data_IF_007362486970
#
_entry.id   IF_007362486970
#
_cell.length_a   1.000
_cell.length_b   1.000
_cell.length_c   1.000
_cell.angle_alpha   90.00
_cell.angle_beta   90.00
_cell.angle_gamma   90.00
#
_symmetry.space_group_name_H-M   'P 1'
#
loop_
_entity.id
_entity.type
_entity.pdbx_description
1 polymer ?
#
# COMPACT_ATOMS: atom_id res chain seq x y z
N UNK A 1 -26.97 24.21 -13.83
CA UNK A 1 -25.69 24.89 -13.91
C UNK A 1 -25.29 23.89 -12.85
N UNK A 2 -24.94 22.60 -13.59
CA UNK A 2 -23.65 21.63 -12.74
C UNK A 2 -22.90 20.99 -13.57
N UNK A 3 -21.71 21.76 -14.24
CA UNK A 3 -21.19 20.95 -14.94
C UNK A 3 -19.82 21.05 -14.79
N UNK A 4 -18.71 21.92 -13.63
CA UNK A 4 -17.38 21.87 -13.68
C UNK A 4 -17.20 20.48 -12.02
N UNK A 5 -17.99 19.64 -11.67
CA UNK A 5 -17.70 18.90 -10.82
C UNK A 5 -16.72 17.91 -10.74
N UNK A 6 -16.83 17.22 -12.19
CA UNK A 6 -16.50 15.68 -12.45
C UNK A 6 -15.05 16.04 -13.13
N UNK A 7 -14.62 17.44 -13.25
CA UNK A 7 -12.44 17.15 -13.94
C UNK A 7 -12.11 17.84 -12.77
N UNK A 8 -12.85 18.57 -11.57
CA UNK A 8 -11.86 18.95 -10.48
C UNK A 8 -11.74 17.66 -9.50
N UNK A 9 -12.57 16.61 -9.06
CA UNK A 9 -12.54 15.21 -8.64
C UNK A 9 -11.34 14.62 -9.23
N UNK A 10 -11.02 14.53 -10.80
CA UNK A 10 -10.42 13.43 -11.37
C UNK A 10 -8.94 14.34 -10.61
N UNK A 11 -8.32 15.29 -10.69
CA UNK A 11 -7.44 16.02 -9.85
C UNK A 11 -6.94 15.59 -8.52
N UNK A 12 -8.13 15.95 -7.88
CA UNK A 12 -7.47 15.55 -6.18
C UNK A 12 -7.23 14.38 -6.01
N UNK A 13 -7.80 13.45 -6.87
CA UNK A 13 -7.37 12.21 -6.19
C UNK A 13 -6.05 11.75 -6.70
N UNK A 14 -5.04 12.20 -7.87
CA UNK A 14 -4.15 11.98 -8.64
C UNK A 14 -3.12 12.69 -8.19
N UNK A 15 -3.44 13.98 -7.38
CA UNK A 15 -2.47 14.93 -7.11
C UNK A 15 -1.65 14.84 -5.47
N UNK A 16 -3.23 14.13 -4.79
CA UNK A 16 -2.40 13.92 -3.56
C UNK A 16 -1.59 12.59 -3.41
N UNK A 17 -1.02 11.54 -3.97
CA UNK A 17 0.00 11.01 -3.96
C UNK A 17 1.10 10.92 -4.80
N UNK A 18 1.53 12.14 -5.25
CA UNK A 18 2.66 13.04 -6.24
C UNK A 18 3.65 13.30 -5.09
N UNK A 19 5.04 12.78 -5.18
CA UNK A 19 5.87 14.11 -4.71
C UNK A 19 6.34 14.79 -5.48
N UNK A 20 7.05 15.62 -5.12
CA UNK A 20 7.77 16.91 -5.98
C UNK A 20 8.44 15.97 -6.87
N UNK A 21 8.30 15.77 -7.99
CA UNK A 21 9.66 15.66 -9.14
C UNK A 21 11.18 16.34 -8.84
N UNK A 22 11.96 15.65 -9.24
CA UNK A 22 13.52 16.45 -9.31
C UNK A 22 13.59 16.72 -10.95
N UNK A 23 14.66 17.34 -11.38
CA UNK A 23 14.26 18.01 -12.51
C UNK A 23 15.16 16.58 -13.42
N UNK A 24 14.75 15.64 -14.30
CA UNK A 24 15.58 14.87 -14.85
C UNK A 24 16.39 15.56 -15.86
N UNK A 25 17.81 15.31 -16.42
CA UNK A 25 18.35 15.82 -17.57
C UNK A 25 17.87 14.82 -18.78
N UNK A 26 17.59 15.92 -19.40
CA UNK A 26 17.26 15.81 -21.76
C UNK A 26 18.03 14.14 -22.18
N UNK A 27 18.01 13.33 -21.96
CA UNK A 27 18.19 12.38 -22.99
C UNK A 27 17.02 11.50 -23.39
N UNK A 28 16.28 11.47 -24.70
CA UNK A 28 15.55 10.60 -25.47
C UNK A 28 13.97 10.31 -23.92
N UNK A 29 13.94 11.13 -22.65
CA UNK A 29 13.15 10.61 -21.62
C UNK A 29 11.91 9.93 -21.94
N UNK A 30 11.63 8.84 -20.96
CA UNK A 30 10.99 7.70 -20.71
C UNK A 30 10.18 8.98 -19.53
N UNK A 31 8.94 9.49 -20.32
CA UNK A 31 8.22 10.42 -19.35
C UNK A 31 7.61 9.73 -18.08
N UNK A 32 8.04 10.09 -17.31
CA UNK A 32 7.59 10.25 -15.87
C UNK A 32 6.26 10.35 -15.41
N UNK A 33 5.35 9.44 -14.05
CA UNK A 33 3.85 9.36 -13.95
C UNK A 33 3.51 11.09 -13.82
N UNK A 34 4.47 12.19 -13.53
CA UNK A 34 3.59 13.13 -13.48
C UNK A 34 3.43 13.53 -14.85
N UNK A 35 3.97 13.57 -15.96
CA UNK A 35 3.95 13.63 -17.01
C UNK A 35 2.91 13.38 -18.04
N UNK A 36 2.97 11.99 -17.22
CA UNK A 36 1.98 10.83 -18.37
C UNK A 36 0.37 11.39 -17.62
N UNK A 37 0.48 11.68 -16.77
CA UNK A 37 -1.15 11.56 -15.94
C UNK A 37 -1.73 13.30 -16.30
N UNK A 38 -1.01 14.44 -16.64
CA UNK A 38 -0.74 15.31 -17.70
C UNK A 38 -1.26 15.37 -19.15
N UNK A 39 -0.34 14.31 -19.45
CA UNK A 39 -1.41 13.63 -21.07
C UNK A 39 -2.30 12.90 -21.30
N UNK A 40 -2.68 12.14 -20.23
CA UNK A 40 -3.51 11.62 -19.82
C UNK A 40 -5.22 12.56 -19.55
N UNK A 41 -5.03 13.58 -18.79
CA UNK A 41 -5.79 14.91 -18.47
C UNK A 41 -6.39 15.48 -19.73
N UNK A 42 -5.28 16.32 -20.41
CA UNK A 42 -5.25 16.53 -21.92
C UNK A 42 -6.14 16.02 -22.67
N UNK A 43 -5.72 14.49 -23.01
CA UNK A 43 -6.11 13.81 -23.88
C UNK A 43 -7.52 13.54 -23.74
N UNK A 44 -7.95 13.22 -22.32
CA UNK A 44 -9.21 12.64 -21.99
C UNK A 44 -10.50 14.49 -22.51
N UNK A 45 -9.93 15.71 -21.79
CA UNK A 45 -11.04 16.94 -22.18
C UNK A 45 -10.66 16.84 -23.78
N UNK A 46 -9.58 16.82 -24.47
CA UNK A 46 -9.27 16.70 -25.82
C UNK A 46 -10.38 15.94 -26.44
N UNK A 47 -11.01 15.18 -26.05
CA UNK A 47 -11.91 13.65 -26.44
C UNK A 47 -10.76 12.97 -27.46
N UNK A 48 -9.51 13.13 -27.11
CA UNK A 48 -8.79 11.93 -28.02
C UNK A 48 -8.48 10.95 -27.40
N UNK A 49 -9.26 10.14 -27.32
CA UNK A 49 -9.50 9.05 -26.57
C UNK A 49 -8.27 7.64 -26.87
N UNK A 50 -7.72 7.87 -27.99
CA UNK A 50 -6.81 7.17 -28.53
C UNK A 50 -5.58 7.17 -27.53
N UNK A 51 -5.29 8.45 -27.24
CA UNK A 51 -4.02 9.35 -26.72
C UNK A 51 -4.47 8.73 -25.10
N UNK A 52 -5.80 8.86 -24.90
CA UNK A 52 -5.63 8.89 -23.12
C UNK A 52 -5.67 7.65 -22.94
N UNK A 53 -6.18 6.63 -23.79
CA UNK A 53 -5.33 5.08 -23.07
C UNK A 53 -4.20 4.64 -23.55
N UNK A 54 -3.57 4.98 -24.00
CA UNK A 54 -2.12 4.60 -24.19
C UNK A 54 -1.64 6.00 -23.16
N UNK A 55 -1.72 6.96 -22.71
CA UNK A 55 -1.09 7.23 -21.54
C UNK A 55 -1.28 6.48 -20.39
N UNK A 56 -2.87 5.70 -20.22
CA UNK A 56 -3.24 5.08 -19.22
C UNK A 56 -2.86 3.93 -19.28
N UNK A 57 -2.20 3.37 -20.38
CA UNK A 57 -1.37 2.09 -20.17
C UNK A 57 0.04 1.97 -20.32
N UNK A 58 0.34 3.20 -20.57
CA UNK A 58 2.04 3.35 -19.98
C UNK A 58 2.09 3.55 -18.12
N UNK A 59 1.06 4.43 -17.74
CA UNK A 59 0.80 4.82 -16.14
C UNK A 59 1.00 3.11 -15.40
N UNK A 60 -0.24 1.99 -15.99
CA UNK A 60 -0.44 1.06 -15.60
C UNK A 60 0.79 0.36 -15.71
N UNK A 61 1.42 -0.09 -16.88
CA UNK A 61 3.27 -0.24 -16.68
C UNK A 61 3.84 0.33 -15.38
N UNK A 62 4.09 1.38 -15.54
CA UNK A 62 5.31 2.12 -14.23
C UNK A 62 4.84 1.65 -13.08
N UNK A 63 3.17 1.77 -13.12
CA UNK A 63 2.34 1.27 -11.72
C UNK A 63 1.56 0.25 -11.73
N UNK A 64 2.08 -0.71 -11.69
CA UNK A 64 1.11 -2.10 -11.78
C UNK A 64 -0.17 -2.32 -10.79
N UNK A 65 0.36 -2.12 -9.58
CA UNK A 65 -0.36 -2.24 -8.48
C UNK A 65 -1.67 -1.35 -8.15
N UNK A 66 -1.57 -0.24 -8.99
CA UNK A 66 -2.41 1.15 -8.87
C UNK A 66 -3.34 0.75 -8.77
N UNK A 67 -4.55 0.65 -8.13
CA UNK A 67 -5.86 0.00 -8.86
C UNK A 67 -6.78 1.23 -9.65
N UNK A 68 -6.35 2.59 -8.93
CA UNK A 68 -6.75 3.68 -9.62
C UNK A 68 -6.65 3.70 -11.45
N UNK A 69 -5.26 3.67 -11.37
CA UNK A 69 -4.87 3.29 -12.63
C UNK A 69 -5.38 2.22 -13.71
N UNK A 70 -5.74 0.95 -13.47
CA UNK A 70 -6.55 -0.05 -13.34
C UNK A 70 -8.14 0.39 -14.08
N UNK A 71 -8.79 0.93 -13.23
CA UNK A 71 -9.94 1.30 -13.47
C UNK A 71 -10.14 2.66 -14.20
N UNK A 72 -9.20 3.29 -14.81
CA UNK A 72 -9.14 4.36 -15.37
C UNK A 72 -9.05 3.80 -17.07
N UNK A 73 -8.11 2.69 -16.59
CA UNK A 73 -7.92 1.91 -18.22
C UNK A 73 -8.90 1.55 -18.72
N UNK A 74 -9.58 0.40 -18.07
CA UNK A 74 -10.79 -0.02 -18.23
C UNK A 74 -12.12 1.06 -18.93
N UNK A 75 -11.74 2.54 -18.37
CA UNK A 75 -12.80 3.35 -18.85
C UNK A 75 -12.36 3.76 -20.27
N UNK A 76 -11.00 3.71 -20.55
CA UNK A 76 -10.59 4.29 -21.54
C UNK A 76 -10.93 3.09 -22.56
N UNK A 77 -10.78 2.04 -22.29
CA UNK A 77 -10.83 0.91 -23.40
C UNK A 77 -12.42 1.11 -23.75
N UNK A 78 -13.44 1.10 -22.53
CA UNK A 78 -14.56 1.64 -22.42
C UNK A 78 -15.05 2.34 -24.00
N UNK A 79 -14.29 3.77 -23.39
CA UNK A 79 -14.46 4.64 -24.64
C UNK A 79 -14.07 5.07 -26.21
N UNK A 80 -13.53 3.83 -26.21
CA UNK A 80 -12.80 2.79 -27.42
C UNK A 80 -14.07 1.80 -27.87
N UNK A 81 -15.23 1.02 -27.04
CA UNK A 81 -15.98 0.28 -27.44
C UNK A 81 -14.90 -1.24 -27.58
N UNK A 82 -13.41 -0.73 -26.77
CA UNK A 82 -12.42 -2.03 -26.99
C UNK A 82 -13.30 -3.26 -25.90
N UNK A 83 -14.12 -3.69 -26.39
CA UNK A 83 -14.84 -4.69 -24.67
C UNK A 83 -13.93 -5.89 -24.12
N UNK A 84 -13.06 -6.20 -24.60
CA UNK A 84 -12.12 -7.44 -24.47
C UNK A 84 -11.13 -6.75 -23.82
N UNK A 85 -9.98 -6.04 -23.96
CA UNK A 85 -9.17 -5.79 -22.62
C UNK A 85 -9.84 -5.10 -21.68
N UNK A 86 -11.22 -4.52 -21.74
CA UNK A 86 -11.23 -3.61 -20.34
C UNK A 86 -12.27 -4.69 -19.73
N UNK A 87 -12.31 -5.97 -20.22
CA UNK A 87 -12.69 -7.10 -19.28
C UNK A 87 -12.04 -7.87 -18.88
N UNK A 88 -11.16 -7.98 -19.38
CA UNK A 88 -9.72 -8.29 -18.94
C UNK A 88 -8.92 -8.07 -17.98
N UNK A 89 -9.23 -6.69 -17.82
CA UNK A 89 -8.74 -5.76 -16.82
C UNK A 89 -9.48 -5.81 -15.18
N UNK A 90 -11.26 -5.74 -15.50
CA UNK A 90 -12.01 -6.00 -14.74
C UNK A 90 -11.79 -7.31 -13.80
N UNK A 91 -11.68 -7.82 -14.70
CA UNK A 91 -11.83 -9.91 -14.35
C UNK A 91 -10.36 -9.70 -13.83
N UNK A 92 -9.23 -9.06 -13.56
CA UNK A 92 -7.76 -9.11 -12.68
C UNK A 92 -8.54 -8.15 -11.73
N UNK A 93 -9.15 -7.10 -11.84
CA UNK A 93 -9.70 -6.05 -10.68
C UNK A 93 -10.39 -6.83 -9.25
N UNK A 94 -11.59 -7.69 -10.04
CA UNK A 94 -12.38 -8.65 -9.20
C UNK A 94 -11.69 -9.68 -8.52
N UNK A 95 -10.60 -10.20 -8.93
CA UNK A 95 -9.87 -11.82 -8.45
C UNK A 95 -8.70 -11.04 -7.14
N UNK A 96 -8.60 -9.67 -7.87
CA UNK A 96 -8.01 -8.93 -6.80
C UNK A 96 -8.57 -8.32 -5.21
N UNK A 97 -9.88 -8.56 -5.31
CA UNK A 97 -11.05 -7.78 -4.79
C UNK A 97 -10.79 -6.64 -4.46
N UNK A 98 -10.75 -6.11 -5.44
CA UNK A 98 -10.79 -4.34 -5.45
C UNK A 98 -12.18 -3.70 -6.03
N UNK A 99 -12.67 -2.87 -5.02
CA UNK A 99 -13.79 -2.33 -5.11
C UNK A 99 -13.83 -0.99 -5.82
N UNK A 100 -14.76 -1.76 -6.93
CA UNK A 100 -15.27 -0.30 -7.40
C UNK A 100 -16.87 -0.28 -8.51
N UNK A 101 -17.51 0.60 -8.48
CA UNK A 101 -18.59 0.43 -9.35
C UNK A 101 -18.64 1.49 -10.60
N UNK A 102 -18.30 0.50 -11.21
CA UNK A 102 -17.97 1.47 -12.80
C UNK A 102 -19.61 1.83 -13.49
N UNK A 103 -20.81 1.86 -12.73
CA UNK A 103 -21.86 2.54 -13.02
C UNK A 103 -21.89 3.67 -12.80
N UNK A 104 -21.12 4.28 -12.00
CA UNK A 104 -20.74 5.54 -11.28
C UNK A 104 -20.00 6.55 -12.61
N UNK A 105 -19.40 5.98 -13.68
CA UNK A 105 -18.40 6.39 -14.57
C UNK A 105 -19.69 6.22 -15.92
N UNK A 106 -20.14 7.31 -16.47
CA UNK A 106 -20.51 7.29 -17.91
C UNK A 106 -19.74 6.63 -18.85
N UNK A 107 -18.48 6.80 -18.22
CA UNK A 107 -17.29 6.55 -19.51
C UNK A 107 -17.68 4.78 -19.74
N UNK A 108 -18.26 3.76 -19.09
CA UNK A 108 -18.00 2.94 -18.84
C UNK A 108 -19.62 2.27 -19.65
N UNK A 109 -20.16 3.09 -20.39
CA UNK A 109 -21.51 2.85 -20.89
C UNK A 109 -21.61 1.59 -21.97
N UNK A 110 -20.83 1.26 -23.22
CA UNK A 110 -20.23 0.81 -23.74
C UNK A 110 -20.04 -0.32 -23.37
N UNK A 111 -19.93 -0.69 -22.38
CA UNK A 111 -19.44 -2.34 -21.65
C UNK A 111 -21.01 -2.60 -21.00
N UNK A 112 -22.05 -1.93 -20.75
CA UNK A 112 -23.57 -1.83 -20.17
C UNK A 112 -24.13 -3.05 -20.56
N UNK A 113 -24.06 -3.25 -22.13
CA UNK A 113 -24.94 -3.94 -22.52
C UNK A 113 -24.77 -5.35 -22.20
N UNK A 114 -24.12 -6.09 -21.54
CA UNK A 114 -23.49 -7.52 -21.87
C UNK A 114 -23.75 -8.22 -20.30
N UNK A 115 -24.30 -9.24 -19.70
CA UNK A 115 -24.05 -10.23 -18.62
C UNK A 115 -23.10 -10.27 -17.60
N UNK A 116 -21.81 -10.18 -18.61
CA UNK A 116 -20.11 -10.37 -18.14
C UNK A 116 -20.28 -9.03 -17.24
N UNK A 117 -20.35 -7.57 -17.72
CA UNK A 117 -20.55 -6.47 -17.07
C UNK A 117 -21.03 -6.67 -16.12
N UNK A 118 -22.52 -6.71 -15.88
CA UNK A 118 -23.23 -6.95 -14.84
C UNK A 118 -22.93 -7.65 -13.14
N UNK A 119 -22.37 -8.94 -14.33
CA UNK A 119 -21.82 -10.09 -13.25
C UNK A 119 -20.45 -9.38 -12.73
N UNK A 120 -19.41 -8.81 -13.11
CA UNK A 120 -18.23 -8.76 -12.83
C UNK A 120 -18.54 -7.17 -12.02
N UNK A 121 -18.79 -6.34 -12.70
CA UNK A 121 -19.45 -4.95 -11.58
C UNK A 121 -20.30 -5.11 -10.34
N UNK A 122 -21.34 -6.07 -10.27
CA UNK A 122 -22.02 -6.21 -8.50
C UNK A 122 -20.85 -7.23 -7.77
N UNK A 123 -19.78 -8.45 -8.43
CA UNK A 123 -18.90 -8.56 -7.71
C UNK A 123 -17.67 -8.00 -6.71
N UNK A 124 -17.71 -6.26 -7.57
CA UNK A 124 -16.42 -5.54 -7.08
C UNK A 124 -17.21 -4.72 -6.13
N UNK A 125 -18.68 -4.23 -6.55
CA UNK A 125 -19.61 -3.64 -5.89
C UNK A 125 -19.78 -4.63 -4.07
N UNK A 126 -19.49 -5.79 -4.22
CA UNK A 126 -19.65 -6.72 -3.42
C UNK A 126 -18.57 -6.84 -2.17
N UNK A 127 -17.40 -6.98 -2.95
CA UNK A 127 -15.75 -6.61 -2.42
C UNK A 127 -15.66 -5.64 -1.40
N UNK A 128 -16.59 -4.53 -1.60
CA UNK A 128 -16.92 -3.12 -0.90
C UNK A 128 -17.65 -3.43 0.33
N UNK A 129 -18.00 -4.62 0.66
CA UNK A 129 -19.21 -4.84 1.52
C UNK A 129 -17.75 -5.20 2.85
N UNK A 130 -18.24 -4.84 4.13
CA UNK A 130 -17.97 -4.89 5.40
C UNK A 130 -17.19 -6.45 6.07
N UNK A 131 -16.14 -6.85 6.03
CA UNK A 131 -15.25 -7.73 6.36
C UNK A 131 -14.51 -8.05 7.06
N UNK A 132 -14.83 -9.07 8.93
CA UNK A 132 -14.12 -8.93 9.46
C UNK A 132 -14.68 -8.76 10.90
N UNK A 133 -14.05 -8.71 11.99
CA UNK A 133 -14.86 -7.94 13.45
C UNK A 133 -13.54 -7.84 14.08
N UNK A 134 -13.80 -6.46 14.63
CA UNK A 134 -12.72 -5.61 15.51
C UNK A 134 -13.00 -6.45 16.94
N UNK A 135 -11.99 -6.45 18.09
CA UNK A 135 -11.83 -7.29 18.86
C UNK A 135 -11.88 -5.99 19.62
N UNK A 136 -11.26 -5.27 20.56
CA UNK A 136 -11.09 -3.97 21.16
C UNK A 136 -10.96 -3.09 20.42
N UNK A 137 -11.47 -1.60 20.93
CA UNK A 137 -11.10 -0.22 20.69
C UNK A 137 -10.66 0.34 21.47
N UNK A 138 -9.70 1.28 21.62
CA UNK A 138 -9.14 2.56 21.91
C UNK A 138 -9.34 3.65 21.25
N UNK A 139 -10.37 4.77 21.86
CA UNK A 139 -9.94 5.96 21.18
C UNK A 139 -9.56 6.73 22.01
N UNK A 140 -8.51 7.55 21.19
CA UNK A 140 -7.44 8.30 21.62
C UNK A 140 -8.05 9.95 21.57
N UNK A 141 -7.37 10.65 22.36
CA UNK A 141 -8.00 12.27 22.80
C UNK A 141 -7.92 12.77 21.46
N UNK A 142 -8.97 14.23 21.31
CA UNK A 142 -8.72 14.66 20.03
C UNK A 142 -7.48 15.36 19.82
N UNK A 143 -6.76 15.78 20.45
CA UNK A 143 -5.36 16.20 20.38
C UNK A 143 -4.15 15.55 19.60
N UNK A 144 -4.80 14.03 19.40
CA UNK A 144 -3.83 12.92 19.36
C UNK A 144 -3.91 13.00 17.50
N UNK A 145 -2.85 14.17 16.52
CA UNK A 145 -3.19 14.04 15.15
C UNK A 145 -1.92 13.87 14.48
N UNK A 146 -2.52 13.14 13.31
CA UNK A 146 -1.30 12.58 12.81
C UNK A 146 -0.80 11.34 13.38
N UNK A 147 -1.34 10.44 13.78
CA UNK A 147 -0.31 9.01 14.71
C UNK A 147 0.31 8.38 13.46
N UNK A 148 1.91 8.24 13.20
CA UNK A 148 2.42 7.70 12.60
C UNK A 148 3.49 6.29 13.19
N UNK A 149 3.16 6.06 14.38
CA UNK A 149 4.03 5.49 15.45
C UNK A 149 2.80 4.46 16.31
N UNK A 150 3.47 3.46 16.02
CA UNK A 150 2.35 2.16 17.37
C UNK A 150 3.35 1.56 17.65
N UNK A 151 3.64 1.18 18.83
CA UNK A 151 4.83 -0.38 19.44
C UNK A 151 3.97 -0.64 20.64
N UNK A 152 4.11 -1.47 21.52
CA UNK A 152 4.14 -2.18 22.39
C UNK A 152 5.21 -2.35 23.49
N UNK A 153 4.68 -1.68 24.86
CA UNK A 153 6.23 -1.83 25.94
C UNK A 153 5.43 -2.75 26.78
N UNK A 154 5.65 -3.78 27.12
CA UNK A 154 5.23 -5.16 27.91
C UNK A 154 5.82 -4.50 29.25
N UNK A 155 7.09 -3.86 29.52
CA UNK A 155 7.33 -3.07 31.03
C UNK A 155 6.07 -2.39 31.65
N UNK A 156 5.20 -1.41 30.63
CA UNK A 156 4.42 -0.64 31.14
C UNK A 156 3.18 -0.73 30.90
N UNK A 157 2.83 -2.24 29.99
CA UNK A 157 1.35 -3.56 29.80
C UNK A 157 0.80 -1.78 28.69
N UNK A 158 1.42 -1.21 28.17
CA UNK A 158 0.78 0.40 27.69
C UNK A 158 1.39 0.22 25.92
N UNK A 159 0.79 0.80 24.91
CA UNK A 159 0.85 1.25 23.81
C UNK A 159 2.22 2.61 24.02
N UNK A 160 3.15 2.50 23.32
CA UNK A 160 3.76 4.06 23.27
C UNK A 160 3.45 4.43 21.47
N UNK A 161 2.61 5.97 21.30
CA UNK A 161 2.06 5.98 20.35
C UNK A 161 2.66 7.56 19.65
N UNK A 162 3.91 7.62 19.08
CA UNK A 162 4.08 8.28 18.62
C UNK A 162 3.34 9.46 16.72
N UNK A 163 3.46 10.93 17.28
CA UNK A 163 2.33 11.63 16.34
C UNK A 163 3.76 12.68 15.79
N UNK A 164 3.08 12.24 13.97
CA UNK A 164 3.68 13.91 13.56
C UNK A 164 3.46 15.09 13.64
N UNK A 165 2.49 15.78 13.80
CA UNK A 165 1.76 16.65 13.79
C UNK A 165 2.46 17.55 15.33
N UNK A 166 2.55 16.38 16.36
CA UNK A 166 2.99 17.04 17.43
C UNK A 166 3.99 17.09 17.89
N UNK A 167 4.76 16.37 17.22
CA UNK A 167 6.15 15.33 17.76
C UNK A 167 6.22 14.79 18.93
N UNK A 168 5.18 14.29 19.40
CA UNK A 168 5.02 13.77 21.03
C UNK A 168 4.99 12.08 20.95
N UNK A 169 5.17 11.81 22.02
CA UNK A 169 5.37 10.13 22.45
C UNK A 169 4.48 10.36 23.48
N UNK A 170 3.28 9.32 23.17
CA UNK A 170 2.29 8.89 24.35
C UNK A 170 2.48 7.58 24.88
N UNK A 171 2.13 7.01 26.21
CA UNK A 171 1.75 6.15 26.61
C UNK A 171 -0.08 6.13 26.50
N UNK A 172 -0.13 5.39 25.74
CA UNK A 172 -1.76 4.53 26.24
C UNK A 172 -1.78 3.50 26.38
N UNK A 173 -2.87 3.51 27.60
CA UNK A 173 -3.27 2.07 28.20
C UNK A 173 -4.98 1.22 27.24
N UNK A 174 -4.75 0.09 27.45
CA UNK A 174 -6.14 -0.32 27.15
C UNK A 174 -7.23 0.02 27.71
N UNK A 175 -7.18 0.72 28.76
CA UNK A 175 -8.54 1.12 29.33
C UNK A 175 -8.43 2.96 28.73
N UNK A 176 -7.67 3.10 27.92
CA UNK A 176 -7.80 4.57 27.11
C UNK A 176 -7.13 5.64 27.94
N UNK A 177 -6.70 5.37 28.86
CA UNK A 177 -5.87 6.51 30.07
C UNK A 177 -4.58 6.42 28.80
N UNK A 178 -4.11 7.76 28.60
CA UNK A 178 -3.14 8.63 27.66
C UNK A 178 -2.21 9.62 28.65
N UNK A 179 -1.01 9.47 28.63
CA UNK A 179 -0.34 10.28 28.93
C UNK A 179 1.17 10.82 28.16
N UNK A 180 1.47 11.75 27.94
CA UNK A 180 2.79 12.56 27.48
C UNK A 180 3.95 11.91 27.94
N UNK A 181 4.66 11.14 27.56
CA UNK A 181 6.24 10.77 27.91
C UNK A 181 7.40 11.54 27.44
N UNK A 182 7.40 11.90 25.80
CA UNK A 182 8.12 12.48 24.91
C UNK A 182 7.50 13.88 24.59
N UNK A 183 8.42 14.74 24.06
CA UNK A 183 7.65 15.97 23.21
C UNK A 183 8.49 16.73 22.40
N UNK A 184 8.92 16.60 21.20
CA UNK A 184 9.75 17.22 20.78
C UNK A 184 9.94 18.61 21.20
N UNK A 185 11.24 19.18 21.43
CA UNK A 185 12.09 20.28 22.31
C UNK A 185 13.53 20.23 21.56
N UNK A 186 14.03 21.88 21.77
CA UNK A 186 15.23 22.24 21.58
C UNK A 186 16.52 21.17 22.58
N UNK A 187 15.91 20.41 23.39
CA UNK A 187 16.35 20.07 24.22
C UNK A 187 16.84 18.46 23.46
N UNK A 188 15.68 17.62 23.33
CA UNK A 188 15.95 16.70 22.89
C UNK A 188 16.35 16.60 21.47
N UNK A 189 15.82 17.88 20.20
CA UNK A 189 16.12 18.10 19.46
C UNK A 189 15.17 17.26 18.38
N UNK A 190 14.52 16.77 18.41
CA UNK A 190 13.75 15.65 18.01
C UNK A 190 12.37 16.28 16.61
N UNK A 191 11.88 16.11 16.11
CA UNK A 191 10.90 16.44 15.49
C UNK A 191 9.19 15.62 15.53
N UNK A 192 8.49 15.93 14.26
CA UNK A 192 7.52 14.92 14.16
C UNK A 192 8.16 13.24 14.17
N UNK A 193 7.10 12.68 14.97
CA UNK A 193 7.43 11.06 15.17
C UNK A 193 7.29 10.33 14.06
N UNK A 194 7.51 9.58 12.83
CA UNK A 194 6.90 8.71 12.28
C UNK A 194 7.22 7.09 12.37
N UNK A 195 7.87 6.60 13.99
CA UNK A 195 8.48 5.47 14.04
C UNK A 195 8.62 5.16 15.42
N UNK A 196 7.87 4.17 16.20
CA UNK A 196 8.87 3.98 17.57
C UNK A 196 9.14 2.29 17.26
N UNK A 197 10.06 2.09 18.14
CA UNK A 197 10.46 0.85 18.55
C UNK A 197 11.08 0.49 20.10
N UNK A 198 10.34 -0.82 20.48
CA UNK A 198 10.92 -0.94 22.47
C UNK A 198 12.05 -1.91 22.50
N UNK A 199 13.11 -2.17 22.35
CA UNK A 199 13.85 -3.48 22.93
C UNK A 199 14.26 -2.91 24.53
N UNK A 200 13.57 -3.96 25.23
CA UNK A 200 13.87 -4.27 26.32
C UNK A 200 15.15 -5.35 26.79
N UNK A 201 15.60 -5.81 25.68
CA UNK A 201 16.87 -6.16 26.13
C UNK A 201 17.62 -5.84 26.25
N UNK A 202 17.98 -4.22 26.15
CA UNK A 202 18.55 -3.64 26.12
C UNK A 202 18.42 -2.17 26.17
N UNK A 203 16.89 -2.18 26.98
CA UNK A 203 16.90 -0.85 27.93
C UNK A 203 16.53 0.12 26.70
N UNK A 204 16.28 -0.06 25.08
CA UNK A 204 16.28 1.05 24.85
C UNK A 204 14.41 1.60 24.30
N UNK A 205 14.49 2.69 23.79
CA UNK A 205 13.39 3.14 22.80
C UNK A 205 14.11 4.27 22.04
N UNK A 206 13.61 3.33 20.33
CA UNK A 206 14.12 4.04 19.45
C UNK A 206 13.21 5.01 18.51
N UNK A 207 12.83 5.56 18.31
CA UNK A 207 12.41 6.61 17.65
C UNK A 207 12.93 7.38 15.71
N UNK A 208 12.16 7.53 14.97
CA UNK A 208 12.48 7.78 13.80
C UNK A 208 11.76 9.01 14.18
N UNK A 209 12.31 10.33 13.31
CA UNK A 209 11.91 11.92 12.97
C UNK A 209 12.04 12.19 12.01
N UNK A 210 11.38 13.15 11.61
CA UNK A 210 11.73 14.28 10.61
C UNK A 210 11.07 15.48 10.82
N UNK A 211 11.53 16.49 10.09
CA UNK A 211 11.38 17.94 9.91
C UNK A 211 10.61 17.68 8.86
N UNK A 212 9.04 17.48 8.39
CA UNK A 212 7.89 17.91 7.51
C UNK A 212 7.05 19.13 8.07
N UNK A 213 6.49 19.58 7.00
CA UNK A 213 5.50 20.63 7.45
C UNK A 213 4.17 20.03 7.74
N UNK A 214 4.33 18.69 8.00
CA UNK A 214 2.87 18.52 9.21
C UNK A 214 3.60 18.82 10.40
N UNK A 215 4.59 18.69 10.99
CA UNK A 215 4.98 19.16 12.04
C UNK A 215 4.99 20.38 12.71
N UNK A 216 4.12 20.87 13.91
CA UNK A 216 3.70 21.92 14.48
C UNK A 216 5.05 23.15 14.53
N UNK A 217 6.20 22.03 15.21
CA UNK A 217 7.57 22.98 15.07
C UNK A 217 8.29 23.05 14.03
N UNK A 218 7.96 23.30 12.64
CA UNK A 218 8.63 22.42 11.53
C UNK A 218 8.51 24.54 11.43
N UNK A 219 10.46 24.60 10.92
CA UNK A 219 10.83 25.69 10.29
C UNK A 219 11.83 25.03 9.21
N UNK A 220 11.62 26.06 8.38
CA UNK A 220 12.26 26.05 7.02
C UNK A 220 13.30 25.89 6.91
N UNK A 221 14.30 26.03 7.79
CA UNK A 221 15.56 25.94 8.16
C UNK A 221 16.08 24.03 8.16
N UNK A 222 14.85 23.33 8.86
CA UNK A 222 15.21 21.90 8.87
C UNK A 222 14.93 21.32 7.96
N UNK A 223 13.88 22.12 6.98
CA UNK A 223 13.30 21.51 5.67
C UNK A 223 14.64 19.71 5.67
N UNK A 224 14.22 18.65 5.55
CA UNK A 224 14.45 17.27 4.83
C UNK A 224 15.37 16.62 5.56
N UNK A 225 15.79 17.24 7.33
CA UNK A 225 16.27 16.56 8.10
C UNK A 225 15.49 15.98 8.80
N UNK A 226 16.22 14.72 9.16
CA UNK A 226 16.09 13.42 9.66
C UNK A 226 16.78 12.58 10.06
N UNK A 227 16.69 11.97 11.49
CA UNK A 227 17.41 11.23 12.44
C UNK A 227 16.64 10.14 12.89
N UNK A 228 17.23 9.15 13.44
CA UNK A 228 17.39 7.80 14.66
C UNK A 228 17.77 8.48 15.67
N UNK A 229 16.60 8.27 16.70
CA UNK A 229 16.53 8.91 18.43
C UNK A 229 16.77 7.62 19.26
N UNK A 230 18.26 7.46 20.20
CA UNK A 230 17.98 6.50 20.90
C UNK A 230 17.99 6.92 22.18
N UNK A 231 16.77 6.86 22.83
CA UNK A 231 16.24 7.18 24.10
C UNK A 231 16.60 5.94 25.20
N UNK A 232 17.05 6.37 26.52
CA UNK A 232 16.28 4.89 27.49
C UNK A 232 15.11 4.84 27.78
N UNK A 233 15.15 3.43 27.76
CA UNK A 233 13.44 3.35 27.81
C UNK A 233 12.89 3.68 29.29
N UNK A 234 13.66 3.53 30.31
CA UNK A 234 13.10 3.78 31.76
C UNK A 234 13.06 4.92 32.09
N UNK A 235 14.11 5.86 31.98
CA UNK A 235 14.43 6.87 32.24
C UNK A 235 13.66 8.30 31.16
N UNK A 236 13.92 7.60 29.91
CA UNK A 236 13.28 8.49 28.73
C UNK A 236 14.26 9.75 28.44
N UNK A 237 15.58 9.72 28.55
CA UNK A 237 16.91 10.26 28.96
C UNK A 237 16.94 10.15 27.20
N UNK A 238 17.50 11.15 26.83
CA UNK A 238 18.01 11.00 25.42
C UNK A 238 19.87 10.48 25.41
N UNK A 239 19.98 9.43 25.05
CA UNK A 239 21.53 8.73 24.81
C UNK A 239 22.22 9.10 23.69
N UNK A 240 21.50 9.19 22.56
CA UNK A 240 22.19 9.50 21.33
C UNK A 240 20.88 9.30 19.85
N UNK A 241 21.53 10.50 19.44
CA UNK A 241 21.07 10.81 17.48
C UNK A 241 21.86 10.30 16.73
N UNK A 242 21.33 9.49 15.72
CA UNK A 242 22.30 8.91 14.47
C UNK A 242 21.21 10.34 13.23
N UNK A 243 22.09 10.84 12.69
CA UNK A 243 21.44 11.73 11.61
C UNK A 243 21.35 10.82 10.31
N UNK A 244 21.22 11.04 9.72
CA UNK A 244 21.04 10.97 8.09
C UNK A 244 22.00 11.43 7.59
N UNK A 245 23.13 10.69 6.95
CA UNK A 245 24.34 10.81 5.93
C UNK A 245 24.15 12.48 5.07
N UNK A 246 24.65 13.24 5.08
CA UNK A 246 24.51 14.66 4.23
C UNK A 246 24.87 14.26 2.75
N UNK A 247 23.88 14.47 2.08
CA UNK A 247 24.15 14.20 0.52
C UNK A 247 23.58 15.19 -0.59
N UNK A 248 22.66 16.42 0.37
CA UNK A 248 22.30 17.31 -0.38
C UNK A 248 20.55 16.86 -0.73
N UNK A 249 20.23 15.99 -0.45
CA UNK A 249 18.84 15.90 -0.92
C UNK A 249 17.70 15.97 0.68
N UNK A 250 16.66 16.05 0.89
CA UNK A 250 15.95 15.95 2.00
C UNK A 250 15.76 14.38 2.15
N UNK A 251 15.88 13.96 3.39
CA UNK A 251 15.02 12.62 3.92
C UNK A 251 13.78 12.70 5.08
N UNK A 252 13.55 11.64 4.67
CA UNK A 252 12.10 11.45 6.08
C UNK A 252 12.30 9.60 6.50
N UNK A 253 13.55 9.53 7.64
CA UNK A 253 13.16 8.53 8.26
C UNK A 253 11.78 7.86 8.85
N UNK A 254 11.18 6.71 8.47
CA UNK A 254 9.66 6.03 8.36
C UNK A 254 9.93 5.11 9.33
N UNK A 255 9.36 3.77 9.05
CA UNK A 255 9.10 2.27 9.88
C UNK A 255 10.60 1.81 10.03
N UNK A 256 10.50 1.20 11.24
CA UNK A 256 12.14 0.27 11.60
C UNK A 256 11.63 -0.79 12.06
N UNK A 257 12.88 -1.94 11.80
CA UNK A 257 12.61 -3.03 11.79
C UNK A 257 14.24 -3.47 12.63
N UNK A 258 14.18 -4.19 13.81
CA UNK A 258 14.93 -4.45 14.28
C UNK A 258 15.88 -6.04 14.12
N UNK A 259 16.55 -6.61 14.04
CA UNK A 259 17.03 -7.95 13.76
C UNK A 259 17.28 -8.79 14.96
N UNK A 260 17.03 -9.80 15.55
CA UNK A 260 17.30 -10.54 16.90
C UNK A 260 18.82 -10.24 17.61
N UNK A 261 19.63 -9.87 16.06
CA UNK A 261 21.38 -9.51 16.96
C UNK A 261 21.18 -7.97 17.37
N UNK A 262 20.34 -7.20 17.00
CA UNK A 262 20.05 -5.95 17.39
C UNK A 262 20.02 -4.49 16.47
N UNK A 263 20.60 -5.31 15.53
CA UNK A 263 20.64 -4.26 14.29
C UNK A 263 19.76 -3.77 13.71
N UNK A 264 19.23 -2.11 13.42
CA UNK A 264 18.08 -1.59 13.43
C UNK A 264 17.89 -1.23 12.09
N UNK A 265 17.14 -1.67 11.19
CA UNK A 265 17.09 -1.34 9.97
C UNK A 265 15.42 -0.31 9.89
N UNK A 266 16.25 0.70 8.87
CA UNK A 266 14.83 1.90 8.63
C UNK A 266 15.05 2.30 7.68
N UNK A 267 13.19 2.49 7.33
CA UNK A 267 12.79 2.78 5.58
C UNK A 267 13.07 4.49 5.58
N UNK A 268 13.58 5.08 4.26
CA UNK A 268 14.06 6.32 3.72
C UNK A 268 12.36 6.50 3.04
N UNK A 269 11.54 7.26 3.67
CA UNK A 269 10.04 7.05 2.75
C UNK A 269 10.40 8.31 1.61
N UNK A 270 11.41 9.49 1.00
CA UNK A 270 11.31 10.45 0.84
C UNK A 270 12.55 10.24 -0.50
N UNK A 271 13.11 8.98 -0.31
CA UNK A 271 14.26 8.43 -0.69
C UNK A 271 14.21 6.71 -1.27
N UNK A 272 14.32 5.94 -1.78
CA UNK A 272 14.28 4.24 -2.48
C UNK A 272 15.10 4.06 -1.61
N UNK A 273 15.73 3.70 -0.10
CA UNK A 273 16.80 3.67 0.62
C UNK A 273 16.50 3.13 2.00
N UNK A 274 16.60 1.80 2.24
CA UNK A 274 16.92 1.35 3.49
C UNK A 274 18.68 1.53 4.06
N UNK A 275 18.51 2.29 5.93
CA UNK A 275 19.47 2.21 6.52
C UNK A 275 20.09 1.38 7.25
N UNK A 276 20.83 1.04 7.83
CA UNK A 276 21.25 0.13 8.72
C UNK A 276 21.96 0.82 10.12
N UNK A 277 21.32 0.95 11.03
CA UNK A 277 22.40 0.63 12.59
C UNK A 277 22.42 -0.11 13.56
N UNK A 278 23.88 -0.86 12.71
CA UNK A 278 24.46 -1.72 13.32
C UNK A 278 24.34 -2.01 15.15
N UNK A 279 24.15 -3.07 15.89
CA UNK A 279 24.68 -2.84 17.28
C UNK A 279 25.96 -1.95 17.61
N UNK A 280 27.08 -2.45 17.01
CA UNK A 280 28.52 -1.94 17.19
C UNK A 280 28.67 -1.20 16.82
N UNK A 281 27.93 -0.27 15.63
CA UNK A 281 28.49 0.72 14.87
C UNK A 281 27.90 2.42 16.06
N UNK A 282 28.03 3.40 15.49
CA UNK A 282 27.29 4.36 16.36
C UNK A 282 27.34 5.83 14.91
N UNK A 283 27.32 4.95 13.80
CA UNK A 283 26.39 5.69 12.53
C UNK A 283 25.34 4.80 11.75
N UNK A 284 24.61 5.78 11.29
CA UNK A 284 23.13 5.19 10.45
C UNK A 284 24.54 4.65 8.64
N UNK A 285 24.10 3.88 8.14
CA UNK A 285 25.10 3.32 6.74
C UNK A 285 23.63 3.07 6.06
N UNK A 286 23.76 3.35 4.87
CA UNK A 286 23.05 2.92 3.38
C UNK A 286 23.24 1.51 3.68
N UNK A 287 21.76 1.11 3.65
CA UNK A 287 21.80 -1.23 3.27
C UNK A 287 21.18 -1.63 2.40
N UNK A 288 20.37 -0.96 1.47
CA UNK A 288 20.17 -1.81 0.57
C UNK A 288 19.01 -0.30 0.12
N UNK A 289 19.68 -0.13 -1.15
CA UNK A 289 18.96 0.93 -2.62
C UNK A 289 17.71 0.29 -3.56
N UNK A 290 16.69 0.64 -3.44
CA UNK A 290 15.61 0.26 -4.14
C UNK A 290 15.36 0.93 -5.41
N UNK A 291 16.22 0.63 -6.53
CA UNK A 291 15.43 1.88 -7.55
C UNK A 291 14.80 2.24 -8.34
N UNK A 292 14.07 0.76 -8.17
CA UNK A 292 12.50 0.36 -8.83
C UNK A 292 11.29 0.89 -7.50
N UNK A 293 11.45 0.91 -6.17
CA UNK A 293 10.82 1.65 -5.44
C UNK A 293 10.63 2.85 -5.75
N UNK A 294 9.32 3.49 -4.85
CA UNK A 294 9.04 5.10 -4.71
C UNK A 294 8.69 5.68 -3.61
N UNK A 295 7.91 4.86 -2.78
CA UNK A 295 7.87 5.49 -1.13
C UNK A 295 7.94 3.99 -0.41
N UNK A 296 9.21 4.10 0.42
CA UNK A 296 9.09 2.87 1.13
C UNK A 296 8.24 3.17 2.11
N UNK A 297 7.31 2.07 3.01
CA UNK A 297 6.67 2.45 4.21
C UNK A 297 6.80 1.17 5.38
N UNK A 298 6.32 -0.24 4.91
CA UNK A 298 6.93 -1.30 6.09
C UNK A 298 7.58 -1.24 5.65
N UNK A 299 8.54 -2.19 7.04
CA UNK A 299 9.64 -2.94 7.22
C UNK A 299 9.41 -3.98 8.54
N UNK A 300 9.75 -5.13 8.01
CA UNK A 300 9.27 -6.77 9.17
C UNK A 300 10.64 -7.34 8.93
N UNK A 301 11.33 -8.39 9.80
CA UNK A 301 12.22 -9.13 9.76
C UNK A 301 11.53 -10.33 10.32
N UNK A 302 11.87 -11.48 9.63
CA UNK A 302 11.66 -12.71 9.53
C UNK A 302 12.27 -13.07 11.12
N UNK A 303 11.26 -13.60 11.66
CA UNK A 303 11.65 -14.31 13.53
C UNK A 303 13.15 -14.94 13.10
N UNK A 304 13.59 -15.70 12.69
CA UNK A 304 15.14 -16.04 12.26
C UNK A 304 16.11 -15.25 11.77
N UNK A 305 15.75 -14.27 11.71
CA UNK A 305 16.33 -12.86 11.50
C UNK A 305 17.23 -12.88 9.96
N UNK A 306 17.01 -13.67 9.21
CA UNK A 306 17.57 -14.40 7.48
C UNK A 306 16.91 -13.29 6.25
N UNK A 307 15.54 -12.22 7.07
CA UNK A 307 15.15 -11.44 5.91
C UNK A 307 15.09 -10.41 6.28
N UNK A 308 14.72 -9.50 5.46
CA UNK A 308 13.78 -8.30 5.37
C UNK A 308 12.78 -8.18 4.53
N UNK A 309 11.69 -7.74 4.81
CA UNK A 309 10.19 -7.15 3.80
C UNK A 309 10.48 -5.58 4.07
N UNK A 310 10.65 -5.11 2.69
CA UNK A 310 10.42 -3.70 2.61
C UNK A 310 9.26 -3.98 2.00
N UNK A 311 7.94 -3.08 2.27
CA UNK A 311 7.17 -2.43 1.49
C UNK A 311 7.41 -1.38 0.69
N UNK A 312 6.69 -1.13 -0.57
CA UNK A 312 6.91 0.26 -1.06
C UNK A 312 5.00 0.56 -1.25
N UNK A 313 4.42 1.68 -1.21
CA UNK A 313 3.45 1.94 -1.22
C UNK A 313 2.58 1.84 -2.98
N UNK A 314 3.50 1.41 -4.01
CA UNK A 314 3.30 1.60 -4.87
C UNK A 314 3.40 0.21 -6.03
N UNK A 315 4.62 -0.36 -5.30
CA UNK A 315 5.70 -1.14 -6.25
C UNK A 315 5.27 -2.94 -5.47
N UNK A 316 4.98 -2.53 -4.57
CA UNK A 316 4.19 -3.92 -3.44
C UNK A 316 5.94 -4.27 -2.54
N UNK A 317 5.93 -5.72 -2.55
CA UNK A 317 7.19 -5.93 -0.99
C UNK A 317 8.18 -6.52 -1.61
N UNK A 318 9.87 -6.26 -1.07
CA UNK A 318 10.62 -7.09 -1.54
C UNK A 318 10.69 -7.79 -0.60
N UNK A 319 11.54 -8.71 -0.44
CA UNK A 319 12.63 -9.73 0.24
C UNK A 319 13.84 -9.12 0.03
N UNK A 320 14.96 -8.80 1.23
CA UNK A 320 15.76 -8.60 1.02
C UNK A 320 16.86 -9.85 2.20
N UNK A 321 17.36 -10.22 1.39
CA UNK A 321 18.65 -11.72 2.24
C UNK A 321 19.16 -10.64 3.23
N UNK A 322 19.75 -11.16 4.47
CA UNK A 322 19.96 -9.71 4.93
C UNK A 322 21.97 -10.39 5.55
N UNK A 323 21.97 -11.44 5.39
CA UNK A 323 23.52 -11.59 4.93
C UNK A 323 24.53 -10.88 3.93
N UNK A 324 23.53 -11.81 2.56
CA UNK A 324 24.31 -11.62 1.48
C UNK A 324 23.73 -10.34 0.60
N UNK A 325 22.67 -9.46 1.42
CA UNK A 325 22.32 -8.32 1.10
C UNK A 325 21.68 -8.12 -0.20
N UNK A 326 21.01 -8.93 -1.16
CA UNK A 326 21.01 -9.14 -2.19
C UNK A 326 19.02 -9.47 -2.16
N UNK A 327 18.35 -8.53 -3.07
CA UNK A 327 16.95 -8.26 -2.74
C UNK A 327 16.34 -9.23 -4.06
N UNK A 328 15.01 -10.00 -3.55
CA UNK A 328 14.20 -10.40 -4.81
C UNK A 328 12.61 -10.40 -4.40
N UNK A 329 11.94 -9.61 -4.95
CA UNK A 329 10.65 -9.50 -5.32
C UNK A 329 9.82 -10.81 -4.82
N UNK A 330 9.01 -10.32 -3.65
CA UNK A 330 8.17 -11.20 -3.13
C UNK A 330 7.58 -11.97 -4.26
N UNK A 331 7.13 -13.28 -4.30
CA UNK A 331 6.11 -13.76 -5.19
C UNK A 331 4.95 -13.82 -4.63
N UNK A 332 4.14 -13.58 -5.32
CA UNK A 332 2.56 -13.48 -5.06
C UNK A 332 1.81 -13.85 -5.99
N UNK A 333 0.51 -14.62 -5.91
CA UNK A 333 -0.54 -15.00 -6.53
C UNK A 333 -1.38 -13.91 -7.21
N UNK A 334 -1.87 -14.24 -8.45
CA UNK A 334 -2.12 -13.21 -9.41
C UNK A 334 -3.44 -12.09 -8.71
N UNK A 335 -4.44 -12.81 -7.32
CA UNK A 335 -5.43 -12.63 -6.65
C UNK A 335 -4.95 -11.71 -5.69
N UNK A 336 -3.78 -11.30 -5.62
CA UNK A 336 -3.24 -10.27 -4.87
C UNK A 336 -2.42 -8.88 -5.53
N UNK A 337 -3.38 -7.90 -5.07
CA UNK A 337 -2.57 -6.34 -5.15
C UNK A 337 -1.93 -6.08 -4.30
N UNK A 338 -0.80 -5.41 -4.36
CA UNK A 338 0.15 -5.58 -3.74
C UNK A 338 0.72 -3.58 -3.58
N UNK A 339 -0.37 -3.47 -4.36
CA UNK A 339 -0.54 -1.52 -4.22
C UNK A 339 -0.66 -1.12 -2.87
N UNK A 340 -0.98 0.11 -2.33
CA UNK A 340 -1.12 0.83 -1.08
C UNK A 340 -0.84 0.15 -0.07
N UNK A 341 0.32 -0.16 0.40
CA UNK A 341 0.53 -1.18 1.36
C UNK A 341 1.66 0.18 2.35
N UNK A 342 0.51 0.34 3.53
CA UNK A 342 1.07 1.48 4.69
C UNK A 342 2.02 0.58 5.72
N UNK A 343 1.19 -0.60 6.16
CA UNK A 343 1.93 -1.39 7.51
C UNK A 343 2.31 -2.26 6.98
N UNK A 344 3.13 -3.02 7.62
CA UNK A 344 3.65 -3.85 7.55
C UNK A 344 4.22 -4.64 8.60
N UNK A 345 3.92 -5.88 9.30
CA UNK A 345 4.10 -6.56 10.32
C UNK A 345 4.50 -8.14 10.10
N UNK A 346 5.78 -8.83 10.67
CA UNK A 346 6.35 -10.36 10.66
C UNK A 346 4.97 -11.13 11.59
N UNK A 347 4.66 -11.83 11.28
CA UNK A 347 4.38 -13.01 12.76
C UNK A 347 4.30 -14.23 12.00
N UNK A 348 4.72 -15.33 12.89
CA UNK A 348 4.88 -17.02 12.85
C UNK A 348 4.66 -17.36 11.13
N UNK A 349 5.86 -16.65 10.61
CA UNK A 349 5.89 -17.11 8.94
C UNK A 349 4.77 -16.50 8.00
N UNK A 350 4.35 -15.10 8.35
CA UNK A 350 3.31 -14.86 7.74
C UNK A 350 3.94 -13.42 7.71
N UNK A 351 3.23 -12.35 7.17
CA UNK A 351 3.26 -10.75 6.84
C UNK A 351 1.91 -10.51 7.38
N UNK A 352 1.89 -9.24 7.50
CA UNK A 352 0.47 -8.32 8.16
C UNK A 352 0.41 -7.50 7.66
N UNK A 353 -0.30 -7.25 6.83
CA UNK A 353 -0.73 -5.76 5.67
C UNK A 353 -1.42 -5.37 6.03
N UNK A 354 -1.47 -3.82 6.26
CA UNK A 354 -2.79 -2.56 5.77
C UNK A 354 -2.60 -2.39 4.49
N UNK A 355 -3.57 -2.42 3.77
CA UNK A 355 -3.49 -1.21 2.44
C UNK A 355 -4.67 -0.02 2.54
N UNK A 356 -4.11 0.79 2.97
CA UNK A 356 -5.06 2.07 3.05
C UNK A 356 -5.23 2.73 1.38
N UNK A 357 -4.00 2.17 0.46
CA UNK A 357 -3.98 3.04 -0.84
C UNK A 357 -4.58 2.64 -1.53
N UNK A 358 -5.56 1.37 -1.67
CA UNK A 358 -6.52 0.54 -2.34
C UNK A 358 -7.86 1.01 -1.81
N UNK A 359 -8.71 0.68 -2.89
CA UNK A 359 -10.55 0.33 -2.77
C UNK A 359 -10.77 -1.34 -2.49
N UNK A 360 -11.25 -1.98 -1.27
CA UNK A 360 -11.38 -1.62 -0.27
C UNK A 360 -10.21 -1.49 0.57
N UNK A 361 -10.07 -0.35 1.95
CA UNK A 361 -9.40 -0.85 2.79
C UNK A 361 -9.09 -1.68 3.65
N UNK A 362 -7.97 -2.19 3.50
CA UNK A 362 -7.96 -3.60 4.36
C UNK A 362 -6.70 -3.98 5.29
N UNK A 363 -6.96 -4.97 5.94
CA UNK A 363 -5.86 -5.58 6.82
C UNK A 363 -6.03 -7.27 6.25
N UNK A 364 -4.70 -7.74 5.98
CA UNK A 364 -4.51 -8.98 5.41
C UNK A 364 -3.60 -9.71 6.09
N UNK A 365 -3.60 -10.81 5.88
CA UNK A 365 -2.41 -11.89 6.69
C UNK A 365 -1.89 -12.74 5.44
N UNK A 366 -1.04 -12.70 5.12
CA UNK A 366 -0.40 -13.18 3.97
C UNK A 366 0.59 -14.40 4.29
N UNK A 367 0.67 -15.65 4.55
CA UNK A 367 1.17 -16.70 4.55
C UNK A 367 1.89 -17.37 3.99
N UNK A 368 3.61 -17.04 4.17
CA UNK A 368 4.54 -17.52 3.66
C UNK A 368 5.15 -18.83 3.41
N UNK A 369 5.85 -19.60 2.08
CA UNK A 369 6.40 -20.65 2.02
C UNK A 369 7.63 -20.41 2.82
N UNK A 370 8.03 -22.06 3.30
CA UNK A 370 9.21 -22.08 4.26
C UNK A 370 10.28 -21.34 3.82
N UNK A 371 10.88 -21.21 2.80
CA UNK A 371 11.92 -20.05 2.41
C UNK A 371 11.76 -18.33 2.47
N UNK A 372 10.59 -17.99 2.60
CA UNK A 372 10.15 -16.96 2.91
C UNK A 372 9.99 -15.80 1.45
N UNK A 373 10.19 -16.56 0.30
CA UNK A 373 10.34 -16.00 -1.08
C UNK A 373 8.61 -15.71 -1.50
N UNK A 374 8.09 -16.68 -1.43
CA UNK A 374 6.63 -16.29 -1.64
C UNK A 374 5.24 -16.62 -0.76
N UNK A 375 4.40 -16.09 -1.58
CA UNK A 375 2.74 -16.19 -1.02
C UNK A 375 2.07 -17.21 -1.06
N UNK A 376 2.30 -17.89 -0.08
CA UNK A 376 0.92 -19.48 -0.38
C UNK A 376 -0.17 -19.24 0.19
N UNK A 377 -0.39 -18.27 0.89
CA UNK A 377 -1.82 -18.19 1.42
C UNK A 377 -2.42 -16.66 1.55
N UNK A 378 -3.46 -16.25 1.41
CA UNK A 378 -3.80 -15.09 1.40
C UNK A 378 -4.90 -14.88 2.42
N UNK A 379 -5.56 -14.29 3.63
CA UNK A 379 -6.13 -14.24 4.32
C UNK A 379 -6.56 -12.63 4.90
N UNK A 380 -7.91 -12.16 4.27
CA UNK A 380 -8.51 -10.89 4.58
C UNK A 380 -8.99 -10.61 6.57
N UNK A 381 -8.32 -9.72 6.82
CA UNK A 381 -8.90 -9.94 8.55
C UNK A 381 -9.97 -8.90 8.54
N UNK A 382 -9.48 -8.01 7.95
CA UNK A 382 -10.76 -6.63 8.02
C UNK A 382 -10.53 -6.22 6.67
N UNK A 383 -11.38 -5.78 6.61
CA UNK A 383 -12.04 -4.92 5.15
C UNK A 383 -12.93 -4.30 5.14
N UNK A 384 -13.28 -2.97 4.83
CA UNK A 384 -13.97 -2.28 4.52
C UNK A 384 -15.00 -1.48 5.82
N UNK A 385 -13.88 -1.86 6.73
CA UNK A 385 -15.05 -1.49 7.93
C UNK A 385 -15.24 -0.25 7.53
N UNK A 386 -16.64 0.06 8.88
CA UNK A 386 -17.12 1.46 8.60
C UNK A 386 -16.08 2.52 9.33
N UNK A 387 -14.87 1.89 10.84
CA UNK A 387 -13.90 2.66 11.56
C UNK A 387 -13.08 2.86 10.40
N UNK A 388 -12.47 2.83 9.10
CA UNK A 388 -11.61 2.71 8.41
C UNK A 388 -11.65 4.11 7.64
N UNK A 389 -10.73 4.93 7.72
CA UNK A 389 -10.40 6.34 7.29
C UNK A 389 -9.05 6.81 7.05
N UNK A 390 -8.12 5.92 6.11
CA UNK A 390 -6.58 5.62 6.03
C UNK A 390 -5.94 5.00 7.22
N UNK A 391 -6.59 3.74 7.45
CA UNK A 391 -5.95 2.79 8.22
C UNK A 391 -4.62 2.70 8.23
N UNK A 392 -3.46 2.97 9.17
CA UNK A 392 -2.23 3.04 9.20
C UNK A 392 -0.94 1.67 9.88
N UNK A 393 -0.12 2.29 10.19
CA UNK A 393 0.49 1.36 10.75
C UNK A 393 0.06 0.54 12.30
N UNK A 394 0.65 -0.53 12.87
CA UNK A 394 0.37 -1.45 13.65
C UNK A 394 1.38 -2.29 14.56
N UNK A 395 0.90 -2.92 15.41
CA UNK A 395 1.96 -3.85 16.52
C UNK A 395 1.14 -5.04 16.74
N UNK A 396 1.75 -6.10 16.40
CA UNK A 396 1.65 -7.26 16.83
C UNK A 396 1.66 -7.56 18.26
N UNK A 397 1.12 -8.32 18.92
CA UNK A 397 0.81 -8.47 20.68
C UNK A 397 -0.05 -9.80 20.44
N UNK A 398 0.56 -10.84 20.93
CA UNK A 398 0.80 -12.34 20.76
C UNK A 398 -0.32 -12.83 19.73
N UNK A 399 -1.48 -12.96 19.43
CA UNK A 399 -2.32 -13.52 18.56
C UNK A 399 -3.57 -12.36 17.88
N UNK A 400 -3.11 -11.24 18.62
CA UNK A 400 -3.98 -10.10 17.73
C UNK A 400 -3.18 -8.45 17.26
N UNK A 401 -3.31 -8.63 16.13
CA UNK A 401 -2.71 -7.04 15.55
C UNK A 401 -3.39 -5.85 15.61
N UNK A 402 -3.03 -5.10 16.26
CA UNK A 402 -3.47 -3.55 16.83
C UNK A 402 -2.99 -2.44 16.46
N UNK A 403 -3.88 -1.75 15.63
CA UNK A 403 -3.16 -0.68 14.54
C UNK A 403 -3.89 0.51 14.41
N UNK A 404 -3.85 1.87 13.98
CA UNK A 404 -4.87 2.63 14.12
C UNK A 404 -5.88 2.31 12.84
N UNK A 405 -6.89 2.74 13.19
CA UNK A 405 -8.08 2.56 12.06
C UNK A 405 -8.30 3.44 11.04
N UNK A 406 -8.24 5.04 11.81
CA UNK A 406 -8.26 6.58 11.20
C UNK A 406 -7.00 6.53 11.07
N UNK A 407 -6.37 8.13 10.59
CA UNK A 407 -5.28 8.55 10.94
C UNK A 407 -4.63 10.06 10.13
N UNK A 408 -5.98 10.68 9.96
CA UNK A 408 -6.18 11.77 9.51
C UNK A 408 -5.75 12.37 8.37
N UNK A 409 -4.67 11.68 7.70
CA UNK A 409 -4.07 11.60 6.17
C UNK A 409 -4.52 12.01 5.26
N UNK A 410 -5.79 11.74 5.15
CA UNK A 410 -7.09 11.92 4.44
C UNK A 410 -7.83 13.47 4.15
N UNK A 411 -7.40 14.11 5.81
CA UNK A 411 -8.57 15.09 6.22
C UNK A 411 -7.81 16.21 6.08
N UNK A 412 -8.47 17.47 5.69
CA UNK A 412 -7.66 18.82 5.14
C UNK A 412 -8.55 19.48 6.73
N UNK A 413 -9.54 18.94 7.45
CA UNK A 413 -10.45 20.26 8.10
C UNK A 413 -10.19 19.95 9.61
N UNK A 414 -10.71 21.00 10.13
CA UNK A 414 -10.65 21.20 11.77
C UNK A 414 -11.71 20.14 12.60
N UNK A 415 -12.45 19.60 11.56
CA UNK A 415 -13.34 18.74 11.89
C UNK A 415 -12.80 16.89 11.69
N UNK A 416 -12.27 16.61 12.55
CA UNK A 416 -11.18 15.33 12.73
C UNK A 416 -11.81 14.72 13.53
N UNK A 417 -12.53 13.09 13.69
CA UNK A 417 -13.23 12.29 14.52
C UNK A 417 -11.95 11.92 15.55
N UNK A 418 -12.07 11.67 16.85
CA UNK A 418 -10.88 10.98 17.67
C UNK A 418 -10.61 9.59 16.61
N UNK A 419 -9.00 9.36 16.74
CA UNK A 419 -8.46 8.24 16.31
C UNK A 419 -8.64 7.13 17.41
N UNK A 420 -8.90 6.42 16.61
CA UNK A 420 -8.96 4.58 17.03
C UNK A 420 -8.02 3.74 17.02
N UNK A 421 -7.11 3.57 18.31
CA UNK A 421 -6.83 2.03 18.06
C UNK A 421 -7.60 1.02 18.10
N UNK A 422 -7.41 0.09 17.28
CA UNK A 422 -8.49 -1.34 17.19
C UNK A 422 -7.71 -2.44 16.99
N UNK A 423 -8.23 -3.60 17.35
CA UNK A 423 -7.65 -5.05 17.61
C UNK A 423 -8.28 -5.73 16.20
N UNK A 424 -7.63 -6.73 15.70
CA UNK A 424 -8.15 -8.26 15.04
C UNK A 424 -7.87 -9.06 15.25
N UNK A 425 -8.04 -10.31 15.50
CA UNK A 425 -7.30 -11.19 15.66
C UNK A 425 -6.49 -11.75 14.21
N UNK A 426 -4.79 -12.29 14.51
CA UNK A 426 -4.65 -13.12 13.55
C UNK A 426 -4.79 -13.95 12.96
N UNK A 427 -5.44 -15.11 13.41
CA UNK A 427 -6.18 -16.51 13.23
C UNK A 427 -7.23 -16.26 12.64
N UNK A 428 -7.20 -15.29 11.72
CA UNK A 428 -8.66 -15.37 10.64
C UNK A 428 -8.73 -15.89 9.91
N UNK A 429 -9.93 -15.92 10.09
CA UNK A 429 -10.58 -17.58 8.92
C UNK A 429 -10.80 -17.20 7.48
N UNK A 430 -10.78 -16.03 7.15
CA UNK A 430 -11.27 -15.86 5.80
C UNK A 430 -10.17 -16.29 4.84
N UNK A 431 -10.53 -16.55 3.68
CA UNK A 431 -9.58 -17.14 2.45
C UNK A 431 -10.66 -16.31 1.35
N UNK A 432 -9.76 -15.45 0.69
CA UNK A 432 -10.22 -14.25 -0.49
C UNK A 432 -10.15 -15.58 -1.77
N UNK A 433 -10.43 -16.59 -1.67
CA UNK A 433 -10.58 -18.05 -2.92
C UNK A 433 -12.04 -17.66 -3.11
N UNK A 434 -12.12 -17.67 -4.79
CA UNK A 434 -13.28 -16.94 -4.88
C UNK A 434 -14.09 -18.26 -4.47
N UNK A 435 -15.36 -17.93 -4.69
CA UNK A 435 -16.38 -18.96 -4.26
C UNK A 435 -16.47 -20.19 -5.22
N UNK A 436 -16.63 -21.55 -4.85
CA UNK A 436 -16.72 -22.69 -5.55
C UNK A 436 -17.56 -22.40 -7.44
N UNK A 437 -18.44 -21.83 -7.01
CA UNK A 437 -19.59 -21.30 -8.56
C UNK A 437 -18.38 -20.55 -9.40
N UNK A 438 -17.52 -19.64 -8.66
CA UNK A 438 -17.04 -18.76 -9.83
C UNK A 438 -15.71 -19.19 -10.28
N UNK A 439 -15.13 -19.74 -9.63
CA UNK A 439 -13.66 -21.03 -9.72
C UNK A 439 -14.43 -21.30 -10.89
N UNK A 440 -15.61 -22.23 -11.10
CA UNK A 440 -15.57 -22.79 -12.62
C UNK A 440 -16.46 -22.05 -13.41
N UNK A 441 -17.09 -20.44 -13.07
CA UNK A 441 -17.36 -19.82 -14.37
C UNK A 441 -16.30 -19.82 -15.11
N UNK A 442 -14.86 -18.79 -13.88
CA UNK A 442 -13.59 -18.43 -14.54
C UNK A 442 -12.59 -19.98 -14.79
N UNK A 443 -12.74 -20.73 -14.60
CA UNK A 443 -12.11 -22.14 -15.21
C UNK A 443 -12.78 -22.83 -17.10
N UNK A 444 -14.18 -22.39 -16.72
CA UNK A 444 -14.99 -22.37 -18.04
C UNK A 444 -14.89 -21.30 -19.04
N UNK A 445 -14.76 -20.29 -18.66
CA UNK A 445 -14.71 -18.76 -20.08
C UNK A 445 -12.86 -19.23 -20.18
N UNK A 446 -11.90 -19.56 -19.00
CA UNK A 446 -10.78 -19.56 -19.63
C UNK A 446 -10.84 -21.02 -20.40
N UNK A 447 -11.39 -22.07 -20.58
CA UNK A 447 -11.14 -22.73 -21.16
C UNK A 447 -12.14 -22.34 -22.92
N UNK A 448 -13.28 -21.64 -22.81
CA UNK A 448 -13.87 -21.30 -23.32
C UNK A 448 -12.74 -20.18 -24.97
N UNK A 449 -11.85 -19.14 -24.31
CA UNK A 449 -11.02 -18.33 -24.87
C UNK A 449 -9.59 -19.16 -25.22
N UNK A 450 -9.55 -20.49 -24.86
CA UNK A 450 -8.71 -21.13 -25.17
C UNK A 450 -9.23 -22.03 -26.53
N UNK A 451 -10.31 -22.55 -26.22
CA UNK A 451 -10.64 -23.23 -27.85
C UNK A 451 -10.75 -22.55 -28.79
N UNK A 452 -10.52 -21.28 -28.55
CA UNK A 452 -10.97 -20.13 -30.42
C UNK A 452 -12.02 -20.58 -30.90
N UNK A 453 -12.91 -19.40 -31.48
CA UNK A 453 -14.15 -19.66 -32.27
C UNK A 453 -13.62 -20.57 -33.38
N UNK A 454 -14.50 -21.70 -32.71
CA UNK A 454 -14.57 -23.07 -34.00
C UNK A 454 -14.83 -22.69 -34.99
N UNK A 455 -13.48 -23.11 -35.82
CA UNK A 455 -13.49 -23.38 -37.54
C UNK A 455 -15.34 -23.94 -37.79
N UNK A 456 -16.19 -23.65 -37.93
CA UNK A 456 -17.57 -23.57 -38.91
C UNK A 456 -16.36 -24.83 -39.82
N UNK A 457 -16.63 -25.83 -39.87
CA UNK A 457 -16.42 -26.83 -40.81
C UNK A 457 -16.97 -26.05 -42.41
N UNK A 458 -15.98 -26.14 -43.27
CA UNK A 458 -16.46 -25.52 -44.67
C UNK A 458 -17.23 -26.92 -45.23
N UNK A 459 -17.93 -26.38 -45.32
CA UNK A 459 -19.00 -27.65 -46.45
C UNK A 459 -18.02 -27.95 -47.92
N UNK A 460 -17.47 -29.03 -47.68
CA UNK A 460 -16.84 -29.76 -49.10
C UNK A 460 -17.96 -29.77 -50.16
N UNK A 461 -17.58 -29.27 -51.11
CA UNK A 461 -17.91 -29.44 -52.44
C UNK A 461 -18.67 -30.46 -52.37
N UNK A 462 -19.81 -30.83 -52.71
CA UNK A 462 -20.03 -32.39 -53.30
C UNK A 462 -19.48 -32.72 -54.81
N UNK A 463 -19.16 -34.05 -55.45
CA UNK A 463 -18.21 -34.07 -55.96
C UNK A 463 -19.87 -34.31 -57.60
N UNK A 464 -19.20 -33.25 -58.64
CA UNK A 464 -20.08 -32.98 -59.54
C UNK A 464 -19.84 -34.75 -59.97
N UNK A 465 -20.77 -34.92 -60.53
CA UNK A 465 -21.45 -36.42 -61.19
C UNK A 465 -21.29 -36.16 -62.84
N UNK A 466 -20.16 -36.38 -63.33
CA UNK A 466 -19.68 -36.56 -65.15
C UNK A 466 -21.08 -37.85 -65.99
N UNK A 467 -22.08 -37.06 -66.27
CA UNK A 467 -22.60 -37.87 -67.05
C UNK A 467 -22.38 -37.91 -68.73
N UNK A 468 -21.29 -39.39 -68.54
CA UNK A 468 -21.13 -39.69 -70.16
C UNK A 468 -22.40 -40.12 -70.85
N UNK A 469 -22.54 -39.65 -71.57
CA UNK A 469 -23.88 -39.98 -72.64
C UNK A 469 -23.12 -40.15 -74.08
N UNK A 470 -22.80 -41.46 -74.66
CA UNK A 470 -22.45 -41.83 -75.61
C UNK A 470 -23.57 -41.41 -76.74
N UNK A 471 -22.66 -41.14 -78.22
CA UNK A 471 -22.79 -42.08 -78.97
C UNK A 471 -21.69 -41.77 -80.10
#
# INVERSE_FOLDING_TARGET
MFRSSLATVFLAAMLAAVPPAFPAQASGAVKGVPELLREAERAYLAKDYDAFRNAMVRLHELRPNNSEYMYQLVLAHALLDEKTPAFNIMLKMQRQGLAYDFNRSENSRNLRDTQLYEYLNDLMIKAGEPLGVIGEAISLGADVVLPEAITWDPRREAFLVGTVAGGRVLEVRKDGAARELLRADEGNGTWGVFDLLVDTNRNRLWLSSAATPQFSGFSPVDKGRSALFEFDLDSLELRRRYPVPVDGRPHALGNMAMAPNGDLYVADSRLPVVYVKRVDEERLKPFYAAPRMVSLRGLAISDDGASLYVADYEMGIARVDLEASEPMQLQVPETLNLGGIDGLEYWQGNLVIIQNGIKPQRVMRLSLDPSGAAVTNVAPLAVALDVFDYPNYGTVIGEEFWFFANSHWGSDGEDREPVSIVSVALEGTGNLAPPPEMQRFLEEQARRSLEGPGLEEADEPEPEQDSQSGN
#
